data_IF_008835832151
#
_entry.id   IF_008835832151
#
_cell.length_a   1.000
_cell.length_b   1.000
_cell.length_c   1.000
_cell.angle_alpha   90.00
_cell.angle_beta   90.00
_cell.angle_gamma   90.00
#
_symmetry.space_group_name_H-M   'P 1'
#
loop_
_entity.id
_entity.type
_entity.pdbx_description
1 polymer ?
#
# COMPACT_ATOMS: atom_id res chain seq x y z
N UNK A 1 -5.20 -26.39 -5.99
CA UNK A 1 -4.17 -25.94 -5.31
C UNK A 1 -4.59 -24.23 -5.09
N UNK A 2 -4.61 -24.03 -4.15
CA UNK A 2 -4.49 -22.38 -3.74
C UNK A 2 -3.68 -21.51 -4.59
N UNK A 3 -3.99 -20.63 -5.39
CA UNK A 3 -3.52 -20.21 -6.29
C UNK A 3 -3.45 -18.68 -5.81
N UNK A 4 -2.53 -17.73 -5.31
CA UNK A 4 -2.25 -16.95 -4.49
C UNK A 4 -1.95 -15.38 -5.61
N UNK A 5 -2.64 -14.37 -5.71
CA UNK A 5 -2.17 -13.57 -6.86
C UNK A 5 -1.45 -12.37 -5.42
N UNK A 6 -0.47 -11.41 -6.47
CA UNK A 6 -0.14 -10.57 -5.85
C UNK A 6 -0.63 -9.08 -6.31
N UNK A 7 -1.40 -8.00 -5.11
CA UNK A 7 -1.29 -7.15 -5.14
C UNK A 7 -0.08 -6.28 -4.50
N UNK A 8 -0.10 -4.93 -5.69
CA UNK A 8 0.91 -3.86 -5.09
C UNK A 8 -0.19 -2.61 -5.38
N UNK A 9 0.13 -2.08 -4.77
CA UNK A 9 -0.78 -0.46 -4.50
C UNK A 9 0.09 0.47 -4.05
N UNK A 10 0.46 1.31 -4.92
CA UNK A 10 1.53 2.57 -5.11
C UNK A 10 0.94 3.41 -4.44
N UNK A 11 1.17 4.62 -3.67
CA UNK A 11 0.92 5.94 -3.24
C UNK A 11 2.29 6.85 -2.43
N UNK A 12 1.70 7.70 -2.50
CA UNK A 12 2.66 8.59 -1.88
C UNK A 12 3.25 8.48 -0.33
N UNK A 13 4.00 8.47 -0.03
CA UNK A 13 4.67 8.64 1.67
C UNK A 13 4.19 9.66 2.07
N UNK A 14 3.10 9.42 3.40
CA UNK A 14 3.01 10.79 3.89
C UNK A 14 1.69 10.98 3.68
N UNK A 15 1.40 10.55 2.55
CA UNK A 15 0.01 10.49 2.29
C UNK A 15 -1.60 10.56 3.55
N UNK A 16 -2.34 11.28 3.16
CA UNK A 16 -3.03 11.73 4.59
C UNK A 16 -4.20 11.35 4.18
N UNK A 17 -5.59 10.64 4.62
CA UNK A 17 -6.71 9.84 4.31
C UNK A 17 -7.12 11.21 4.47
N UNK A 18 -9.01 11.44 3.54
CA UNK A 18 -9.28 12.91 3.05
C UNK A 18 -10.13 13.02 4.11
N UNK A 19 -10.13 12.31 5.39
CA UNK A 19 -11.60 12.56 6.45
C UNK A 19 -10.87 13.33 7.51
N UNK A 20 -9.85 13.81 7.86
CA UNK A 20 -9.12 13.94 9.19
C UNK A 20 -8.82 15.48 9.00
N UNK A 21 -9.27 16.36 10.46
CA UNK A 21 -8.94 17.33 11.35
C UNK A 21 -7.59 17.95 11.87
N UNK A 22 -7.14 18.61 12.03
CA UNK A 22 -6.16 19.17 12.60
C UNK A 22 -5.62 18.90 13.65
N UNK A 23 -6.50 18.25 14.52
CA UNK A 23 -5.74 17.66 15.87
C UNK A 23 -5.66 16.01 15.54
N UNK A 24 -6.45 15.25 14.61
CA UNK A 24 -6.70 14.09 14.47
C UNK A 24 -4.96 13.66 13.38
N UNK A 25 -4.40 14.81 12.68
CA UNK A 25 -3.35 14.53 11.81
C UNK A 25 -2.30 14.79 12.91
N UNK A 26 -1.98 14.57 14.28
CA UNK A 26 -0.82 14.65 14.84
C UNK A 26 -0.76 13.27 15.45
N UNK A 27 -2.64 12.35 15.93
CA UNK A 27 -2.30 10.98 16.25
C UNK A 27 -2.37 9.79 15.68
N UNK A 28 -3.05 10.72 14.32
CA UNK A 28 -3.17 8.70 13.51
C UNK A 28 -1.89 8.97 12.15
N UNK A 29 -1.96 7.07 12.27
CA UNK A 29 -0.55 6.46 11.31
C UNK A 29 -1.00 7.10 9.90
N UNK A 30 -0.04 6.79 9.59
CA UNK A 30 0.44 6.98 7.73
C UNK A 30 -0.83 5.86 7.19
N UNK A 31 -1.32 6.56 5.77
CA UNK A 31 -2.27 5.63 4.71
C UNK A 31 -1.37 4.07 4.99
N UNK A 32 0.05 4.09 5.03
CA UNK A 32 1.06 2.57 4.83
C UNK A 32 0.44 1.93 6.68
N UNK A 33 0.25 2.41 7.63
CA UNK A 33 0.19 1.73 8.75
C UNK A 33 -1.52 1.41 9.22
N UNK A 34 -2.24 2.59 7.92
CA UNK A 34 -4.07 2.05 7.99
C UNK A 34 -3.79 0.78 7.43
N UNK A 35 -3.49 0.96 5.78
CA UNK A 35 -3.67 0.12 4.96
C UNK A 35 -3.16 -1.41 5.69
N UNK A 36 -1.85 -1.68 6.00
CA UNK A 36 -1.62 -2.89 6.61
C UNK A 36 -1.90 -3.44 8.25
N UNK A 37 -2.50 -2.31 8.59
CA UNK A 37 -3.28 -2.95 10.00
C UNK A 37 -4.90 -3.34 9.51
N UNK A 38 -5.40 -2.94 8.14
CA UNK A 38 -6.97 -3.35 7.34
C UNK A 38 -5.78 -5.14 6.95
N UNK A 39 -5.33 -5.04 6.83
CA UNK A 39 -4.77 -6.76 5.83
C UNK A 39 -4.72 -7.13 7.02
N UNK A 40 -4.06 -7.12 8.17
CA UNK A 40 -3.68 -8.10 9.35
C UNK A 40 -5.69 -8.16 10.03
N UNK A 41 -6.49 -7.06 9.66
CA UNK A 41 -7.62 -7.53 10.09
C UNK A 41 -8.36 -7.92 9.33
N UNK A 42 -8.48 -8.35 8.32
CA UNK A 42 -8.59 -9.14 6.48
C UNK A 42 -8.33 -10.23 6.56
N UNK A 43 -7.31 -10.69 7.52
CA UNK A 43 -6.49 -11.91 7.78
C UNK A 43 -5.89 -12.28 6.16
N UNK A 44 -5.27 -11.31 5.64
CA UNK A 44 -4.21 -11.26 4.33
C UNK A 44 -3.31 -12.57 4.66
N UNK A 45 -2.72 -13.12 3.83
CA UNK A 45 -1.77 -14.41 4.36
C UNK A 45 -0.88 -13.47 3.94
N UNK A 46 0.39 -12.33 3.46
CA UNK A 46 0.96 -12.00 3.35
C UNK A 46 1.22 -10.76 3.45
N UNK A 47 1.63 -9.68 3.82
CA UNK A 47 1.56 -8.00 3.71
C UNK A 47 2.39 -7.77 4.00
N UNK A 48 3.35 -6.87 3.53
CA UNK A 48 4.74 -5.84 3.60
C UNK A 48 4.11 -4.25 3.08
N UNK A 49 5.18 -3.42 3.70
CA UNK A 49 5.45 -2.48 2.68
C UNK A 49 6.72 -2.08 2.87
N UNK A 50 6.52 -1.23 1.13
CA UNK A 50 8.05 -0.70 0.78
C UNK A 50 7.95 0.70 0.45
N UNK A 51 9.41 1.34 1.36
CA UNK A 51 9.56 2.43 1.01
C UNK A 51 10.87 2.64 -0.01
N UNK A 52 10.66 3.39 -1.10
CA UNK A 52 11.36 3.71 -2.01
C UNK A 52 13.15 4.07 -1.65
N UNK A 53 14.13 3.91 -2.03
CA UNK A 53 14.90 4.75 -1.55
C UNK A 53 15.17 6.12 -2.28
N UNK A 54 14.67 6.01 -3.41
CA UNK A 54 14.39 7.03 -4.55
C UNK A 54 13.02 6.74 -5.18
N UNK A 55 12.31 7.55 -6.23
CA UNK A 55 11.19 7.29 -6.77
C UNK A 55 10.61 8.36 -7.17
N UNK A 56 9.57 8.16 -8.60
CA UNK A 56 8.37 9.27 -8.13
C UNK A 56 6.99 8.53 -8.80
N UNK A 57 6.59 9.16 -8.79
CA UNK A 57 4.82 8.69 -8.80
C UNK A 57 4.18 9.30 -10.02
N UNK A 58 3.36 9.08 -11.10
CA UNK A 58 2.78 9.84 -12.05
C UNK A 58 3.79 11.11 -12.59
N UNK A 59 4.60 10.91 -13.05
CA UNK A 59 5.66 11.35 -13.92
C UNK A 59 5.93 12.75 -13.36
N UNK A 60 5.63 12.62 -11.83
CA UNK A 60 6.53 13.43 -11.12
C UNK A 60 7.99 13.78 -11.01
N UNK A 61 8.43 14.55 -10.10
CA UNK A 61 9.72 14.38 -9.92
C UNK A 61 10.49 13.28 -9.41
N UNK A 62 11.51 13.33 -9.64
CA UNK A 62 12.14 12.06 -9.08
C UNK A 62 12.98 12.61 -7.18
N UNK A 63 11.73 12.08 -6.27
CA UNK A 63 12.44 12.23 -4.51
C UNK A 63 13.44 10.98 -4.34
N UNK A 64 14.38 11.82 -3.86
CA UNK A 64 15.61 10.68 -3.29
C UNK A 64 15.46 10.23 -1.48
N UNK A 65 15.54 9.62 -0.81
CA UNK A 65 15.53 9.51 0.17
C UNK A 65 16.73 9.66 0.68
N UNK A 66 17.41 10.28 1.04
CA UNK A 66 18.82 10.85 1.04
C UNK A 66 18.88 10.87 2.81
N UNK A 67 17.93 10.79 3.97
CA UNK A 67 17.51 11.04 5.38
C UNK A 67 17.24 9.68 5.97
N UNK A 68 17.75 9.37 7.52
CA UNK A 68 17.08 8.40 8.21
C UNK A 68 15.62 8.32 7.80
N UNK A 69 15.01 9.61 7.91
CA UNK A 69 13.36 9.78 7.97
C UNK A 69 12.83 10.35 6.26
N UNK A 70 11.94 9.02 5.72
CA UNK A 70 11.68 9.57 4.15
C UNK A 70 11.27 10.74 4.33
N UNK A 71 11.47 12.15 2.64
CA UNK A 71 10.47 12.70 3.16
C UNK A 71 9.12 12.70 2.33
N UNK A 72 8.31 13.66 2.81
CA UNK A 72 6.78 13.63 2.41
C UNK A 72 7.01 13.83 0.94
N UNK A 73 6.17 12.88 -0.23
CA UNK A 73 5.89 12.62 -0.99
C UNK A 73 6.44 11.65 -1.81
N UNK A 74 7.83 10.93 -0.69
CA UNK A 74 8.01 9.58 -1.21
C UNK A 74 7.40 8.56 -2.17
N UNK A 75 7.46 7.37 -2.89
CA UNK A 75 6.56 6.60 -3.22
C UNK A 75 6.74 5.46 -1.64
N UNK A 76 5.87 5.05 -1.90
CA UNK A 76 5.48 3.81 -0.63
C UNK A 76 5.04 2.74 -1.70
N UNK A 77 4.79 1.58 -1.30
CA UNK A 77 4.22 0.24 -1.80
C UNK A 77 3.44 -0.47 -1.09
N UNK A 78 2.05 -0.91 -0.61
CA UNK A 78 1.78 -1.84 -0.03
C UNK A 78 1.56 -3.10 -0.85
N UNK A 79 2.57 -4.17 -0.82
CA UNK A 79 2.09 -5.36 -1.22
C UNK A 79 1.72 -6.55 -0.38
N UNK A 80 0.53 -7.29 -1.34
CA UNK A 80 -0.27 -8.43 -0.40
C UNK A 80 -0.52 -9.76 -0.78
N UNK A 81 0.15 -10.58 -0.61
CA UNK A 81 -0.44 -11.61 -0.89
C UNK A 81 -1.14 -12.87 -0.85
N UNK A 82 -2.50 -13.32 -1.20
CA UNK A 82 -3.59 -14.06 -1.17
C UNK A 82 -4.40 -14.70 -2.22
N UNK A 83 -5.48 -14.98 -2.03
CA UNK A 83 -6.50 -15.28 -2.95
C UNK A 83 -7.27 -14.29 -3.75
N UNK A 84 -7.21 -14.48 -5.21
CA UNK A 84 -7.90 -13.10 -5.62
C UNK A 84 -9.12 -12.78 -5.11
N UNK A 85 -9.91 -13.22 -4.42
CA UNK A 85 -11.20 -12.56 -3.83
C UNK A 85 -10.76 -11.99 -2.94
N UNK A 86 -10.09 -12.45 -1.49
CA UNK A 86 -9.61 -11.69 -0.63
C UNK A 86 -8.92 -10.26 -1.22
N UNK A 87 -8.13 -10.30 -2.17
CA UNK A 87 -7.42 -9.10 -2.30
C UNK A 87 -8.48 -8.15 -2.99
N UNK A 88 -9.34 -8.37 -3.46
CA UNK A 88 -10.44 -7.97 -4.63
C UNK A 88 -11.61 -6.84 -3.31
N UNK A 89 -12.30 -7.82 -2.36
CA UNK A 89 -12.27 -7.20 -0.81
C UNK A 89 -12.02 -6.81 -0.29
N UNK A 90 -10.59 -6.23 -0.09
CA UNK A 90 -9.58 -5.38 -0.08
C UNK A 90 -9.64 -4.27 -0.05
N UNK A 91 -9.37 -4.13 -1.87
CA UNK A 91 -9.62 -2.81 -2.37
C UNK A 91 -11.40 -2.22 -2.30
N UNK A 92 -12.11 -3.06 -2.42
CA UNK A 92 -13.72 -2.61 -2.41
C UNK A 92 -13.58 -1.65 -0.92
N UNK A 93 -13.29 -2.66 0.18
CA UNK A 93 -13.34 -2.25 1.76
C UNK A 93 -12.66 -0.82 2.17
N UNK A 94 -11.36 -0.80 1.02
CA UNK A 94 -10.61 0.62 1.36
C UNK A 94 -10.37 1.54 0.18
N UNK A 95 -11.43 0.93 -0.93
CA UNK A 95 -11.82 2.51 -1.66
C UNK A 95 -11.50 3.32 -1.96
N UNK A 96 -11.93 4.11 -0.56
CA UNK A 96 -12.04 5.46 -0.37
C UNK A 96 -11.11 6.14 0.16
N UNK A 97 -9.83 5.02 0.92
CA UNK A 97 -8.37 6.00 1.31
C UNK A 97 -7.31 5.64 0.14
N UNK A 98 -7.65 4.66 -1.03
CA UNK A 98 -7.06 4.17 -2.40
C UNK A 98 -7.04 4.65 -3.60
N UNK A 99 -8.05 6.18 -2.99
CA UNK A 99 -8.39 6.47 -4.64
C UNK A 99 -7.44 7.18 -5.54
N UNK A 100 -6.49 7.23 -4.36
CA UNK A 100 -5.14 8.41 -5.32
C UNK A 100 -3.65 7.50 -5.79
N UNK A 101 -4.37 6.09 -5.09
CA UNK A 101 -3.16 5.09 -5.38
C UNK A 101 -3.11 4.60 -6.75
N UNK A 102 -2.31 3.65 -7.22
CA UNK A 102 -2.28 2.70 -8.20
C UNK A 102 -1.92 1.33 -7.48
N UNK A 103 -3.40 0.81 -7.99
CA UNK A 103 -3.46 -0.47 -7.47
C UNK A 103 -2.97 -1.51 -9.14
N UNK A 104 -2.26 -2.65 -9.07
CA UNK A 104 -1.75 -3.55 -9.69
C UNK A 104 -1.93 -5.05 -9.37
N UNK A 105 -2.72 -5.49 -9.93
CA UNK A 105 -2.85 -7.00 -9.86
C UNK A 105 -2.28 -8.10 -10.36
N UNK A 106 -1.53 -8.88 -10.01
CA UNK A 106 -0.20 -9.63 -10.77
C UNK A 106 -0.53 -10.93 -10.34
N UNK A 107 -1.08 -11.71 -11.57
CA UNK A 107 -1.33 -13.00 -12.21
C UNK A 107 0.23 -14.14 -11.91
N UNK A 108 0.54 -14.14 -11.32
CA UNK A 108 1.79 -15.06 -11.68
C UNK A 108 1.24 -16.25 -11.78
N UNK A 109 2.06 -16.63 -12.97
CA UNK A 109 1.80 -17.94 -13.46
C UNK A 109 2.98 -19.15 -12.51
N UNK A 110 3.24 -18.66 -11.39
CA UNK A 110 4.20 -18.99 -10.30
C UNK A 110 3.59 -20.52 -9.35
N UNK A 111 4.07 -21.18 -9.30
CA UNK A 111 3.73 -22.47 -8.30
C UNK A 111 4.46 -21.80 -7.02
N UNK A 112 3.44 -22.13 -5.65
CA UNK A 112 4.40 -21.57 -4.40
C UNK A 112 5.01 -23.27 -4.47
N UNK A 113 6.37 -22.85 -4.55
CA UNK A 113 7.59 -24.42 -4.12
C UNK A 113 7.58 -23.66 -2.76
N UNK A 114 7.08 -24.96 -1.56
CA UNK A 114 7.81 -25.41 -0.50
C UNK A 114 8.64 -26.14 -0.45
#
# INVERSE_FOLDING_TARGET
>A
MEQYQLLRIYFKYGQKSKKLSFWQKLWNSSLSDQLLKAAKAQKIHHANIFIASAGYLNGGNIVYNVSELPPPKNTACLELIDEELKLQTFLKDNEAEIQEAISILIHPEIQLIK
#
